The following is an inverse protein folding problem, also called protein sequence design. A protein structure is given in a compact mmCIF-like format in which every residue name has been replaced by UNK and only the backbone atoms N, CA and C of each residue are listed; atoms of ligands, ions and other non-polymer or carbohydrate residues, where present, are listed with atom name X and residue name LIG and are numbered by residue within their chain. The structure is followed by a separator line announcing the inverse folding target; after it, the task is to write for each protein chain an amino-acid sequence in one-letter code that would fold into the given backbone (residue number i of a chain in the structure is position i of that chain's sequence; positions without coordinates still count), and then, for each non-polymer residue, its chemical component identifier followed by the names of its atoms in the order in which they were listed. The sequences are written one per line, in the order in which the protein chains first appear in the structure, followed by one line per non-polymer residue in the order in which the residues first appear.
data_IF_857199264658
#
_entry.id   IF_857199264658
#
_cell.length_a   1.000
_cell.length_b   1.000
_cell.length_c   1.000
_cell.angle_alpha   90.00
_cell.angle_beta   90.00
_cell.angle_gamma   90.00
#
_symmetry.space_group_name_H-M   'P 1'
#
loop_
_entity.id
_entity.type
_entity.pdbx_description
1 polymer ?
#
# COMPACT_ATOMS: atom_id res chain seq x y z
N UNK A 1 -107.49 16.76 34.39
CA UNK A 1 -108.01 18.26 33.10
C UNK A 1 -106.25 18.04 32.62
N UNK A 2 -106.62 18.26 31.01
CA UNK A 2 -105.18 18.51 30.26
C UNK A 2 -103.99 18.63 31.07
N UNK A 3 -103.60 17.51 30.05
CA UNK A 3 -102.26 17.98 28.73
C UNK A 3 -101.49 18.68 28.89
N UNK A 4 -100.18 18.31 28.87
CA UNK A 4 -98.78 18.57 27.77
C UNK A 4 -98.26 17.54 27.48
N UNK A 5 -98.16 17.60 26.52
CA UNK A 5 -96.76 16.31 25.97
C UNK A 5 -95.67 17.69 25.51
N UNK A 6 -94.48 17.34 25.62
CA UNK A 6 -93.64 17.71 24.83
C UNK A 6 -92.64 16.65 24.24
N UNK A 7 -92.41 16.49 23.03
CA UNK A 7 -91.43 15.33 22.57
C UNK A 7 -90.16 15.99 22.00
N UNK A 8 -89.40 16.09 22.50
CA UNK A 8 -88.07 15.84 21.14
C UNK A 8 -86.96 14.94 21.02
N UNK A 9 -87.12 14.11 19.91
CA UNK A 9 -86.41 13.29 19.96
C UNK A 9 -85.12 13.80 18.90
N UNK A 10 -83.80 12.90 19.41
CA UNK A 10 -82.79 12.16 18.47
C UNK A 10 -82.18 11.10 18.44
N UNK A 11 -81.98 10.17 17.80
CA UNK A 11 -81.66 8.85 17.93
C UNK A 11 -80.38 8.33 18.24
N UNK A 12 -80.68 7.11 18.04
CA UNK A 12 -80.03 5.72 18.35
C UNK A 12 -78.41 6.07 17.84
N UNK A 13 -77.20 5.42 18.47
CA UNK A 13 -76.54 3.75 17.72
C UNK A 13 -75.99 2.97 18.73
N UNK A 14 -76.62 2.04 18.98
CA UNK A 14 -75.24 0.78 19.90
C UNK A 14 -74.64 0.52 18.85
N UNK A 15 -72.83 0.27 18.64
CA UNK A 15 -72.17 0.01 18.46
C UNK A 15 -70.90 -0.97 19.47
N UNK A 16 -71.47 -2.16 19.65
CA UNK A 16 -70.07 -2.82 20.35
C UNK A 16 -69.26 -3.72 19.22
N UNK A 17 -67.65 -2.77 19.26
CA UNK A 17 -66.94 -3.57 18.57
C UNK A 17 -65.64 -3.89 19.23
N UNK A 18 -65.40 -4.76 19.03
CA UNK A 18 -64.08 -5.25 19.77
C UNK A 18 -62.43 -5.16 19.07
N UNK A 19 -61.55 -5.50 20.15
CA UNK A 19 -60.27 -5.78 20.18
C UNK A 19 -59.80 -5.18 18.61
N UNK A 20 -58.99 -4.12 18.92
CA UNK A 20 -57.80 -3.65 18.14
C UNK A 20 -56.68 -3.89 18.88
N UNK A 21 -56.37 -5.00 19.28
CA UNK A 21 -54.78 -5.51 19.10
C UNK A 21 -54.03 -4.59 18.10
N UNK A 22 -53.08 -3.92 17.91
CA UNK A 22 -51.95 -3.93 17.30
C UNK A 22 -50.96 -4.30 16.65
N UNK A 23 -51.38 -5.80 16.21
CA UNK A 23 -50.52 -6.65 15.56
C UNK A 23 -49.45 -5.46 15.07
N UNK A 24 -48.35 -5.70 16.00
CA UNK A 24 -46.95 -5.52 15.66
C UNK A 24 -46.72 -6.12 14.76
N UNK A 25 -46.33 -5.29 13.30
CA UNK A 25 -45.91 -6.50 12.41
C UNK A 25 -44.65 -7.10 12.59
N UNK A 26 -45.01 -8.46 12.71
CA UNK A 26 -44.29 -9.61 13.22
C UNK A 26 -43.41 -9.45 11.84
N UNK A 27 -42.55 -9.30 11.91
CA UNK A 27 -40.97 -9.46 10.77
C UNK A 27 -40.62 -11.11 11.02
N UNK A 28 -41.21 -10.97 9.33
CA UNK A 28 -41.54 -12.56 9.42
C UNK A 28 -39.86 -12.90 9.49
N UNK A 29 -40.01 -14.43 9.82
CA UNK A 29 -38.96 -15.53 9.61
C UNK A 29 -37.63 -15.58 8.47
N UNK A 30 -37.36 -14.75 7.83
CA UNK A 30 -36.14 -14.20 7.17
C UNK A 30 -35.21 -14.01 7.77
N UNK A 31 -34.14 -15.29 7.17
CA UNK A 31 -33.14 -15.45 7.15
C UNK A 31 -32.00 -15.50 6.01
N UNK A 32 -30.91 -14.43 6.07
CA UNK A 32 -29.54 -14.61 4.93
C UNK A 32 -28.70 -15.17 5.54
N UNK A 33 -27.98 -15.78 4.61
CA UNK A 33 -26.56 -16.66 4.87
C UNK A 33 -25.95 -15.86 3.27
N UNK A 34 -24.68 -15.86 3.93
CA UNK A 34 -23.39 -15.73 2.73
C UNK A 34 -22.97 -16.59 2.52
N UNK A 35 -22.38 -17.17 1.42
CA UNK A 35 -21.63 -18.19 0.69
C UNK A 35 -19.78 -17.90 0.77
N UNK A 36 -19.85 -16.79 1.21
CA UNK A 36 -17.95 -15.97 0.89
C UNK A 36 -18.13 -15.29 2.64
N UNK A 37 -16.80 -15.02 2.68
CA UNK A 37 -16.41 -14.39 3.70
C UNK A 37 -16.76 -12.84 3.85
N UNK A 38 -17.48 -11.98 4.65
CA UNK A 38 -18.06 -10.93 4.89
C UNK A 38 -17.07 -9.66 4.69
N UNK A 39 -15.73 -9.94 3.54
CA UNK A 39 -15.34 -8.68 3.61
C UNK A 39 -14.55 -9.40 2.10
N UNK A 40 -14.26 -8.17 1.75
CA UNK A 40 -14.01 -8.13 -0.09
C UNK A 40 -12.51 -6.99 -0.21
N UNK A 41 -11.52 -7.20 -0.86
CA UNK A 41 -10.66 -6.06 -1.48
C UNK A 41 -10.96 -5.97 -2.97
N UNK A 42 -11.54 -5.36 -3.75
CA UNK A 42 -11.22 -4.59 -4.83
C UNK A 42 -10.07 -3.52 -5.14
N UNK A 43 -9.45 -3.95 -6.74
CA UNK A 43 -8.44 -3.19 -7.11
C UNK A 43 -8.97 -1.77 -7.50
N UNK A 44 -8.12 -0.94 -7.67
CA UNK A 44 -8.44 0.73 -7.68
C UNK A 44 -9.06 0.82 -9.21
N UNK A 45 -9.14 0.03 -9.87
CA UNK A 45 -9.31 0.14 -11.35
C UNK A 45 -11.19 -0.22 -11.05
N UNK A 46 -12.07 0.08 -12.28
CA UNK A 46 -12.88 -0.02 -12.33
C UNK A 46 -12.97 -1.66 -12.40
N UNK A 47 -14.29 -1.99 -11.51
CA UNK A 47 -14.04 -3.60 -11.31
C UNK A 47 -15.72 -3.79 -10.83
N UNK A 48 -16.20 -4.97 -11.68
CA UNK A 48 -17.68 -6.40 -11.55
C UNK A 48 -16.74 -7.13 -10.23
N UNK A 49 -17.58 -7.03 -9.44
CA UNK A 49 -17.64 -8.73 -8.76
C UNK A 49 -18.60 -9.30 -8.20
N UNK A 50 -18.76 -10.47 -7.64
CA UNK A 50 -19.80 -11.00 -7.22
C UNK A 50 -20.09 -11.73 -6.05
N UNK A 51 -20.92 -10.96 -4.86
CA UNK A 51 -21.31 -12.16 -3.96
C UNK A 51 -22.86 -12.81 -4.18
N UNK A 52 -22.10 -14.01 -2.99
CA UNK A 52 -23.29 -15.00 -3.06
C UNK A 52 -24.24 -15.58 -1.79
N UNK A 53 -25.12 -15.30 -1.63
CA UNK A 53 -26.18 -15.62 -0.60
C UNK A 53 -27.18 -16.50 -0.90
N UNK A 54 -27.97 -17.04 0.46
CA UNK A 54 -29.40 -17.60 0.71
C UNK A 54 -29.72 -16.71 1.33
N UNK A 55 -31.31 -16.47 1.20
CA UNK A 55 -32.50 -15.92 1.53
C UNK A 55 -33.63 -16.86 1.31
N UNK A 56 -33.90 -16.57 3.35
CA UNK A 56 -35.23 -17.30 3.27
C UNK A 56 -36.82 -16.91 3.01
N UNK A 57 -36.89 -15.30 2.39
CA UNK A 57 -37.76 -14.86 2.09
C UNK A 57 -37.18 -13.19 1.27
N UNK A 58 -38.23 -12.92 0.85
CA UNK A 58 -37.88 -11.22 -0.18
C UNK A 58 -36.57 -11.15 1.00
N UNK A 59 -35.89 -10.30 -0.45
CA UNK A 59 -34.94 -9.79 0.42
C UNK A 59 -34.42 -8.42 -0.33
N UNK A 60 -33.25 -7.50 0.02
CA UNK A 60 -33.07 -6.25 -0.55
C UNK A 60 -31.25 -6.04 0.34
N UNK A 61 -30.79 -5.36 -0.84
CA UNK A 61 -29.97 -4.93 -0.44
C UNK A 61 -29.24 -3.68 -1.03
N UNK A 62 -28.45 -2.75 0.67
CA UNK A 62 -28.36 -1.65 -0.29
C UNK A 62 -26.59 -1.21 0.49
N UNK A 63 -26.18 -0.41 -0.60
CA UNK A 63 -24.75 0.26 -0.35
C UNK A 63 -25.05 1.20 1.01
N UNK A 64 -23.96 0.94 1.71
CA UNK A 64 -23.55 2.52 2.73
C UNK A 64 -22.06 2.72 2.36
N UNK A 65 -21.71 4.06 2.49
CA UNK A 65 -20.18 4.64 2.47
C UNK A 65 -20.31 4.96 0.89
N UNK A 66 -20.65 5.00 0.05
CA UNK A 66 -20.52 5.65 -1.09
C UNK A 66 -21.26 5.23 -2.32
N UNK A 67 -21.51 6.82 -3.50
CA UNK A 67 -22.07 5.97 -4.92
C UNK A 67 -21.52 5.39 -5.90
N UNK A 68 -19.72 5.40 -5.40
CA UNK A 68 -18.32 4.44 -6.41
C UNK A 68 -18.88 2.80 -6.08
N UNK A 69 -19.55 2.33 -5.31
CA UNK A 69 -20.13 0.85 -5.42
C UNK A 69 -21.99 0.72 -5.36
N UNK A 70 -22.18 -0.10 -6.32
CA UNK A 70 -23.57 0.04 -6.60
C UNK A 70 -23.92 -2.02 -6.12
N UNK A 71 -25.11 -2.36 -6.47
CA UNK A 71 -25.72 -3.82 -6.23
C UNK A 71 -26.63 -3.96 -7.23
N UNK A 72 -26.65 -4.94 -8.09
CA UNK A 72 -27.92 -5.55 -8.68
C UNK A 72 -28.20 -6.92 -8.61
N UNK A 73 -29.03 -7.79 -8.70
CA UNK A 73 -30.37 -6.95 -8.48
C UNK A 73 -29.89 -6.31 -6.70
N UNK A 74 -30.77 -5.20 -6.58
CA UNK A 74 -30.90 -4.89 -5.37
C UNK A 74 -32.64 -5.03 -4.46
N UNK A 75 -32.86 -6.20 -4.69
CA UNK A 75 -33.89 -7.17 -4.34
C UNK A 75 -34.51 -8.40 -4.81
N UNK A 76 -35.13 -8.92 -4.86
CA UNK A 76 -35.72 -10.65 -4.85
C UNK A 76 -36.33 -10.88 -4.15
N UNK A 77 -36.56 -12.05 -4.53
CA UNK A 77 -37.31 -13.53 -3.66
C UNK A 77 -36.59 -14.23 -2.84
N UNK A 78 -37.02 -15.09 -2.12
CA UNK A 78 -36.07 -16.03 -1.48
C UNK A 78 -35.36 -17.21 -2.59
N UNK A 79 -34.46 -17.59 -2.14
CA UNK A 79 -33.76 -18.54 -3.08
C UNK A 79 -32.00 -18.55 -3.08
N UNK A 80 -31.54 -19.05 -4.07
CA UNK A 80 -29.97 -18.75 -4.13
C UNK A 80 -29.88 -17.64 -4.53
N UNK A 81 -29.15 -16.77 -4.26
CA UNK A 81 -28.97 -15.20 -5.27
C UNK A 81 -26.99 -15.20 -5.30
N UNK A 82 -27.18 -14.20 -6.73
CA UNK A 82 -25.89 -14.10 -7.06
C UNK A 82 -26.01 -12.37 -7.38
N UNK A 83 -25.88 -11.67 -6.96
CA UNK A 83 -25.62 -10.31 -6.87
C UNK A 83 -23.94 -9.40 -7.09
N UNK A 84 -24.66 -8.83 -8.06
CA UNK A 84 -23.53 -8.29 -9.16
C UNK A 84 -22.75 -6.61 -8.11
N UNK A 85 -21.61 -6.55 -7.84
CA UNK A 85 -21.28 -5.61 -7.36
C UNK A 85 -20.57 -4.51 -8.11
N UNK A 86 -20.67 -3.57 -8.78
CA UNK A 86 -20.13 -2.67 -10.14
C UNK A 86 -19.17 -1.56 -9.16
N UNK A 87 -17.96 -1.31 -8.84
CA UNK A 87 -17.45 -0.29 -8.17
C UNK A 87 -16.73 0.53 -9.58
N UNK A 88 -17.22 1.54 -9.66
CA UNK A 88 -16.33 2.65 -10.22
C UNK A 88 -14.31 2.58 -9.80
N UNK A 89 -13.93 3.32 -10.41
CA UNK A 89 -12.47 3.06 -10.65
C UNK A 89 -12.29 4.54 -9.46
N UNK A 90 -11.55 4.06 -8.17
CA UNK A 90 -10.52 5.07 -7.22
C UNK A 90 -9.97 5.39 -7.85
N UNK A 91 -9.94 6.78 -8.14
CA UNK A 91 -8.42 7.66 -8.52
C UNK A 91 -7.21 8.30 -7.12
N UNK A 92 -8.72 8.40 -5.96
CA UNK A 92 -7.23 8.70 -4.75
C UNK A 92 -6.12 7.74 -4.24
N UNK A 93 -5.24 8.08 -3.92
CA UNK A 93 -4.36 7.19 -3.52
C UNK A 93 -4.70 6.96 -2.30
N UNK A 94 -5.93 6.58 -1.24
CA UNK A 94 -5.94 6.36 -0.07
C UNK A 94 -7.24 5.28 -0.19
N UNK A 95 -7.36 4.39 0.32
CA UNK A 95 -8.14 3.39 -0.18
C UNK A 95 -9.90 3.74 0.64
N UNK A 96 -10.53 3.26 -0.01
CA UNK A 96 -11.97 3.49 0.32
C UNK A 96 -12.78 2.58 0.58
N UNK A 97 -13.71 2.58 1.59
CA UNK A 97 -14.38 1.25 2.15
C UNK A 97 -15.74 1.68 2.05
N UNK A 98 -16.81 0.92 1.84
CA UNK A 98 -18.62 0.70 1.52
C UNK A 98 -18.64 -0.35 2.04
N UNK A 99 -20.14 -0.85 2.75
CA UNK A 99 -20.64 -1.86 3.00
C UNK A 99 -21.91 -1.92 2.59
N UNK A 100 -21.92 -3.19 1.98
CA UNK A 100 -23.12 -3.59 1.64
C UNK A 100 -24.33 -4.26 2.60
N UNK A 101 -25.59 -3.74 2.75
CA UNK A 101 -26.24 -4.51 4.20
C UNK A 101 -27.44 -5.21 3.55
N UNK A 102 -27.54 -6.57 3.07
CA UNK A 102 -28.56 -7.26 2.94
C UNK A 102 -29.47 -7.80 4.09
N UNK A 103 -30.86 -7.51 3.90
CA UNK A 103 -32.05 -7.20 4.63
C UNK A 103 -33.30 -9.19 4.50
N UNK A 104 -32.84 -9.95 4.99
CA UNK A 104 -34.51 -10.67 5.08
C UNK A 104 -35.12 -10.73 6.42
N UNK A 105 -36.19 -10.28 5.97
CA UNK A 105 -37.46 -10.33 7.32
C UNK A 105 -36.68 -9.42 8.57
N UNK A 106 -36.05 -9.78 9.46
CA UNK A 106 -35.95 -9.10 11.06
C UNK A 106 -34.16 -9.45 10.96
N UNK A 107 -33.70 -10.15 9.83
CA UNK A 107 -32.15 -10.88 9.56
C UNK A 107 -31.60 -10.11 8.85
N UNK A 108 -29.79 -9.92 9.01
CA UNK A 108 -29.29 -9.05 8.74
C UNK A 108 -27.97 -9.83 7.96
N UNK A 109 -27.39 -9.39 7.02
CA UNK A 109 -26.01 -9.65 6.57
C UNK A 109 -25.10 -8.86 5.82
N UNK A 110 -23.83 -8.65 6.12
CA UNK A 110 -23.37 -7.08 5.79
C UNK A 110 -21.92 -7.84 5.33
N UNK A 111 -21.68 -7.03 3.49
CA UNK A 111 -20.47 -7.27 3.31
C UNK A 111 -19.39 -5.92 3.45
N UNK A 112 -18.41 -5.64 3.91
CA UNK A 112 -17.53 -4.99 3.61
C UNK A 112 -16.24 -5.13 2.46
N UNK A 113 -16.78 -3.83 1.81
CA UNK A 113 -15.77 -3.64 0.78
C UNK A 113 -15.10 -2.75 0.82
N UNK A 114 -13.44 -3.06 0.48
CA UNK A 114 -12.67 -2.43 0.82
C UNK A 114 -12.01 -1.98 -1.12
N UNK A 115 -11.93 -1.28 -1.40
CA UNK A 115 -11.77 -0.72 -2.83
C UNK A 115 -10.07 -0.08 -2.67
N UNK A 116 -8.98 -0.66 -3.01
CA UNK A 116 -7.80 -0.29 -3.02
C UNK A 116 -7.29 1.40 -3.57
N UNK A 117 -6.72 2.53 -2.64
CA UNK A 117 -6.34 3.86 -3.54
C UNK A 117 -6.12 3.39 -5.23
N UNK A 118 -5.53 4.05 -6.08
CA UNK A 118 -4.67 4.10 -7.16
C UNK A 118 -3.47 5.14 -5.94
N UNK A 119 -2.51 3.24 -6.27
CA UNK A 119 -1.74 3.74 -5.80
C UNK A 119 -0.75 4.60 -6.70
N UNK A 120 -0.25 5.36 -6.61
CA UNK A 120 0.60 6.49 -7.00
C UNK A 120 1.81 5.16 -7.06
N UNK A 121 1.92 5.06 -8.47
CA UNK A 121 3.01 4.70 -8.60
C UNK A 121 4.05 4.63 -7.32
N UNK A 122 4.46 3.72 -6.37
CA UNK A 122 5.83 3.51 -5.61
C UNK A 122 6.48 3.94 -6.10
N UNK A 123 6.92 5.50 -6.18
CA UNK A 123 7.95 5.77 -6.34
C UNK A 123 9.05 4.70 -6.71
N UNK A 124 9.34 3.87 -8.56
CA UNK A 124 9.80 3.16 -8.69
C UNK A 124 11.25 3.26 -7.81
N UNK A 125 12.03 2.46 -6.44
CA UNK A 125 12.66 2.84 -5.85
C UNK A 125 13.37 2.81 -7.00
N UNK A 126 14.18 4.45 -6.50
CA UNK A 126 15.44 4.05 -7.99
C UNK A 126 15.92 2.86 -8.30
N UNK A 127 16.06 2.85 -9.48
CA UNK A 127 17.18 1.76 -9.58
C UNK A 127 17.80 1.39 -9.17
N UNK A 128 18.98 0.92 -8.59
CA UNK A 128 20.08 0.99 -7.88
C UNK A 128 21.55 0.77 -8.42
N UNK A 129 21.85 1.57 -9.17
CA UNK A 129 22.37 1.71 -10.30
C UNK A 129 23.37 0.74 -10.72
N UNK A 130 22.70 0.34 -11.70
CA UNK A 130 23.70 -0.90 -11.95
C UNK A 130 25.13 -0.82 -11.85
N UNK A 131 25.61 -1.94 -11.05
CA UNK A 131 26.40 -1.97 -10.56
C UNK A 131 27.13 -2.31 -11.98
N UNK A 132 28.36 -1.48 -12.29
CA UNK A 132 29.15 -2.06 -13.50
C UNK A 132 29.28 -2.95 -13.89
N UNK A 133 29.26 -4.00 -14.66
CA UNK A 133 28.69 -5.44 -15.13
C UNK A 133 30.44 -5.39 -15.74
N UNK A 134 31.50 -5.09 -15.43
CA UNK A 134 32.38 -5.14 -15.54
C UNK A 134 33.51 -5.94 -14.75
N UNK A 135 34.47 -6.44 -15.51
CA UNK A 135 35.70 -6.91 -14.00
C UNK A 135 36.72 -5.42 -13.86
N UNK A 136 36.04 -5.28 -12.85
CA UNK A 136 37.03 -4.20 -12.31
C UNK A 136 38.43 -4.24 -12.33
N UNK A 137 39.43 -3.25 -12.71
CA UNK A 137 40.70 -3.14 -12.81
C UNK A 137 41.38 -3.51 -11.59
N UNK A 138 41.87 -4.82 -11.32
CA UNK A 138 42.57 -4.80 -10.35
C UNK A 138 43.79 -3.96 -9.78
N UNK A 139 44.88 -3.88 -11.18
CA UNK A 139 45.96 -2.94 -11.11
C UNK A 139 46.00 -1.87 -12.45
N UNK A 140 46.31 -0.96 -12.24
CA UNK A 140 46.50 -0.22 -13.46
C UNK A 140 48.11 0.49 -12.81
N UNK A 141 49.01 0.40 -13.96
CA UNK A 141 50.20 0.43 -14.19
C UNK A 141 50.23 1.79 -15.30
N UNK A 142 50.95 2.80 -14.46
CA UNK A 142 50.90 4.12 -15.43
C UNK A 142 52.60 4.29 -15.94
N UNK A 143 53.14 4.34 -16.79
CA UNK A 143 54.42 4.71 -17.43
C UNK A 143 54.66 6.16 -17.72
N UNK A 144 55.17 6.78 -16.80
CA UNK A 144 55.47 8.17 -17.36
C UNK A 144 56.58 8.95 -17.79
N UNK A 145 56.96 9.19 -18.92
CA UNK A 145 58.08 9.59 -19.24
C UNK A 145 58.17 11.47 -19.36
N UNK A 146 58.58 11.20 -18.17
CA UNK A 146 59.27 12.91 -17.91
C UNK A 146 60.71 13.46 -17.90
N UNK A 147 60.93 14.19 -18.70
CA UNK A 147 62.40 14.75 -18.83
C UNK A 147 63.54 13.77 -19.38
N UNK A 148 63.02 12.04 -19.84
CA UNK A 148 63.71 11.20 -20.16
C UNK A 148 64.27 10.44 -19.20
N UNK A 149 63.57 10.09 -18.05
CA UNK A 149 63.12 9.19 -17.05
C UNK A 149 61.73 8.40 -17.32
N UNK A 150 61.81 7.16 -17.59
CA UNK A 150 60.26 6.66 -16.75
C UNK A 150 59.97 5.95 -16.00
N UNK A 151 58.91 6.68 -15.13
CA UNK A 151 58.76 6.36 -13.78
C UNK A 151 57.32 5.31 -14.00
N UNK A 152 57.60 4.10 -12.63
CA UNK A 152 56.60 2.97 -12.74
C UNK A 152 55.66 3.86 -11.73
N UNK A 153 54.29 3.87 -11.74
CA UNK A 153 53.44 3.92 -11.28
C UNK A 153 52.16 2.85 -10.82
N UNK A 154 52.53 1.96 -9.86
CA UNK A 154 51.38 1.08 -9.74
C UNK A 154 50.66 1.36 -8.64
N UNK A 155 49.32 1.21 -9.01
CA UNK A 155 48.20 1.27 -8.49
C UNK A 155 47.55 -0.35 -8.62
N UNK A 156 47.05 -0.55 -7.25
CA UNK A 156 46.58 -1.95 -7.19
C UNK A 156 44.93 -1.67 -5.94
N UNK A 157 44.17 -2.43 -6.79
CA UNK A 157 42.66 -1.66 -6.01
C UNK A 157 42.21 -3.20 -5.40
N UNK A 158 41.47 -3.13 -4.11
CA UNK A 158 40.76 -4.38 -3.39
C UNK A 158 39.52 -3.34 -3.42
N UNK A 159 38.54 -4.24 -3.41
CA UNK A 159 37.13 -4.08 -3.31
C UNK A 159 36.18 -4.49 -2.75
N UNK A 160 35.27 -4.31 -2.34
CA UNK A 160 33.85 -5.11 -1.33
C UNK A 160 33.00 -5.74 -2.33
N UNK A 161 31.80 -6.80 -1.38
CA UNK A 161 30.71 -7.28 -2.52
C UNK A 161 30.09 -6.57 -3.65
N UNK A 162 30.11 -5.56 -3.17
CA UNK A 162 29.05 -4.21 -4.13
C UNK A 162 30.16 -3.84 -5.04
N UNK A 163 31.58 -3.92 -5.70
CA UNK A 163 32.30 -3.63 -6.52
C UNK A 163 33.01 -2.27 -6.16
N UNK A 164 32.77 -1.44 -4.74
CA UNK A 164 32.87 -0.12 -4.47
C UNK A 164 34.78 -0.38 -4.28
N UNK A 165 35.36 0.77 -3.92
CA UNK A 165 37.09 0.51 -4.09
C UNK A 165 36.83 0.73 -2.49
N UNK A 166 37.81 -0.20 -1.58
CA UNK A 166 37.91 -0.64 -0.03
C UNK A 166 39.14 -0.02 0.10
N UNK A 167 40.05 -0.33 -0.68
CA UNK A 167 41.66 -0.09 -0.76
C UNK A 167 42.48 -0.13 -1.86
N UNK A 168 43.41 1.29 -1.79
CA UNK A 168 44.31 0.96 -2.93
C UNK A 168 45.87 1.16 -2.37
N UNK A 169 46.31 0.63 -2.68
CA UNK A 169 48.03 0.60 -2.75
C UNK A 169 48.60 0.89 -3.96
N UNK A 170 49.65 2.15 -3.78
CA UNK A 170 50.70 2.67 -4.45
C UNK A 170 52.09 2.33 -4.16
N UNK A 171 52.02 1.90 -5.16
CA UNK A 171 53.93 1.55 -5.32
C UNK A 171 54.16 2.50 -6.42
N UNK A 172 56.09 2.84 -6.34
CA UNK A 172 57.09 3.07 -7.28
C UNK A 172 58.21 2.59 -7.43
N UNK A 173 59.20 2.37 -8.17
CA UNK A 173 59.88 1.38 -8.72
C UNK A 173 61.31 2.78 -7.99
N UNK A 174 60.86 3.36 -8.11
CA UNK A 174 61.68 5.14 -7.71
C UNK A 174 63.14 4.84 -6.75
N UNK A 175 63.71 3.83 -6.90
CA UNK A 175 65.15 3.80 -6.23
C UNK A 175 66.08 4.26 -5.81
N UNK A 176 65.55 6.05 -5.79
CA UNK A 176 66.14 7.29 -5.60
C UNK A 176 65.71 8.39 -5.37
N UNK A 177 63.82 8.35 -5.11
CA UNK A 177 63.18 9.59 -5.08
C UNK A 177 62.18 9.72 -3.81
N UNK A 178 62.41 8.43 -3.17
CA UNK A 178 61.99 8.38 -2.01
C UNK A 178 60.20 8.83 -1.28
N UNK A 179 59.34 8.73 -2.78
CA UNK A 179 57.75 8.78 -2.07
C UNK A 179 57.68 7.65 -1.58
N UNK A 180 56.71 7.74 -0.73
CA UNK A 180 56.82 6.57 0.82
C UNK A 180 55.14 5.86 -0.16
N UNK A 181 55.65 4.65 -0.48
CA UNK A 181 54.40 3.87 -1.01
C UNK A 181 53.39 3.79 0.04
N UNK A 182 51.86 4.40 -0.31
CA UNK A 182 50.44 4.68 0.58
C UNK A 182 50.00 3.19 0.62
N UNK A 183 48.88 3.29 1.74
CA UNK A 183 47.81 2.20 1.62
C UNK A 183 46.91 3.35 1.63
N UNK A 184 45.51 3.79 0.58
CA UNK A 184 44.52 4.35 1.52
C UNK A 184 43.39 3.20 1.32
N UNK A 185 42.54 3.88 2.56
CA UNK A 185 41.86 2.96 2.72
C UNK A 185 40.53 3.52 2.49
N UNK A 186 39.56 3.29 2.08
CA UNK A 186 38.02 4.00 1.87
C UNK A 186 37.24 3.57 3.05
N UNK A 187 36.24 4.21 3.63
CA UNK A 187 35.19 3.92 4.23
C UNK A 187 33.62 5.12 3.82
N UNK A 188 32.78 4.29 3.43
CA UNK A 188 31.73 4.86 3.02
C UNK A 188 30.39 5.04 3.56
N UNK A 189 30.13 6.25 4.11
CA UNK A 189 29.05 6.83 4.92
C UNK A 189 27.92 6.91 4.12
N UNK A 190 26.72 7.91 4.78
CA UNK A 190 25.22 7.73 3.65
C UNK A 190 25.73 8.68 2.50
N UNK A 191 26.45 9.82 2.77
CA UNK A 191 26.77 11.26 1.60
C UNK A 191 28.20 11.20 1.81
N UNK A 192 29.05 10.77 2.36
CA UNK A 192 30.54 10.90 2.21
C UNK A 192 31.55 9.62 1.93
N UNK A 193 32.96 9.97 1.67
CA UNK A 193 33.75 8.71 1.45
C UNK A 193 34.86 9.46 2.23
N UNK A 194 35.12 8.91 3.35
CA UNK A 194 36.23 9.04 4.12
C UNK A 194 37.73 8.32 3.57
N UNK A 195 38.73 8.91 3.70
CA UNK A 195 40.23 8.25 2.87
C UNK A 195 41.00 8.02 3.92
N UNK A 196 41.67 7.21 4.58
CA UNK A 196 42.26 7.37 5.72
C UNK A 196 43.95 6.54 5.04
N UNK A 197 44.97 7.24 5.04
CA UNK A 197 46.28 7.17 4.14
C UNK A 197 47.55 6.82 4.93
N UNK A 198 47.88 5.43 5.15
CA UNK A 198 48.99 4.80 5.85
C UNK A 198 50.08 4.95 5.26
N UNK A 199 51.31 5.54 5.26
CA UNK A 199 52.39 5.79 4.54
C UNK A 199 52.96 4.94 5.19
N UNK A 200 53.74 3.82 4.48
CA UNK A 200 54.72 2.34 4.88
C UNK A 200 55.94 3.21 5.08
N UNK A 201 56.35 4.33 4.95
CA UNK A 201 57.95 4.60 5.44
C UNK A 201 57.70 5.15 6.86
N UNK A 202 58.54 4.69 7.73
CA UNK A 202 59.10 5.03 9.18
C UNK A 202 58.56 6.37 9.34
N UNK A 203 59.28 7.15 8.57
CA UNK A 203 59.61 9.13 8.73
C UNK A 203 58.09 9.37 8.69
N UNK A 204 57.08 9.33 8.18
CA UNK A 204 55.89 9.99 8.09
C UNK A 204 54.20 9.51 8.39
N UNK A 205 54.15 8.42 9.69
CA UNK A 205 53.87 7.60 10.28
C UNK A 205 52.86 8.75 11.27
N UNK A 206 51.56 9.29 10.94
CA UNK A 206 50.38 9.69 11.36
C UNK A 206 50.40 11.33 10.64
N UNK A 207 48.86 11.18 10.35
CA UNK A 207 47.69 12.32 9.75
C UNK A 207 47.99 12.33 8.16
N UNK A 208 46.36 12.32 7.48
CA UNK A 208 45.27 13.07 7.66
C UNK A 208 44.55 12.34 6.57
N UNK A 209 42.51 12.37 7.57
CA UNK A 209 41.78 12.76 7.08
C UNK A 209 41.19 13.79 6.40
N UNK A 210 41.49 13.25 4.93
CA UNK A 210 40.39 13.90 3.65
C UNK A 210 39.29 13.69 3.88
N UNK A 211 38.17 14.13 4.03
CA UNK A 211 36.94 14.12 4.27
C UNK A 211 36.10 14.80 2.34
N UNK A 212 35.73 13.87 1.76
CA UNK A 212 35.33 14.54 0.57
C UNK A 212 33.71 14.03 0.90
N UNK A 213 32.86 15.33 0.66
CA UNK A 213 31.34 15.61 0.39
C UNK A 213 31.28 15.21 -0.75
N UNK A 214 30.32 14.26 -1.06
CA UNK A 214 29.91 13.98 -2.69
C UNK A 214 28.99 15.15 -3.11
N UNK A 215 28.85 16.49 -3.99
CA UNK A 215 27.87 17.24 -4.33
C UNK A 215 26.73 16.65 -4.76
N UNK A 216 25.76 16.81 -4.36
CA UNK A 216 24.45 16.34 -4.62
C UNK A 216 24.00 16.63 -5.99
#
# INVERSE_FOLDING_TARGET
MRHFTLILTTAAVAALMAAGCQEKPEGGDGSVSLHSEAEMTLPAAETDSVISFTATADWTATVEGGDWLSVSPASGEAGEISATLSASANSDADARTATVRITCGADEATVTVTQEGAAGEEPEEPEEPEQPTGKMPRSISMVLDEDGYLYHHDYTFGYDEVGRVVSMLFKTDNGNFGWPENDYKFEYGQNSVNINIEFRSDELSGLSVVEWTLDS
#
